data_IF_019984418373
#
_entry.id   IF_019984418373
#
_cell.length_a   1.000
_cell.length_b   1.000
_cell.length_c   1.000
_cell.angle_alpha   90.00
_cell.angle_beta   90.00
_cell.angle_gamma   90.00
#
_symmetry.space_group_name_H-M   'P 1'
#
loop_
_entity.id
_entity.type
_entity.pdbx_description
1 polymer ?
#
# COMPACT_ATOMS: atom_id res chain seq x y z
N UNK A 1 7.46 38.93 12.41
CA UNK A 1 6.40 37.51 11.94
C UNK A 1 6.05 36.81 11.63
N UNK A 2 5.72 35.87 12.23
CA UNK A 2 5.77 34.27 12.15
C UNK A 2 4.75 34.06 10.78
N UNK A 3 5.35 33.49 10.00
CA UNK A 3 4.38 33.31 8.96
C UNK A 3 3.55 32.13 9.46
N UNK A 4 2.04 32.01 9.09
CA UNK A 4 1.25 30.77 9.62
C UNK A 4 1.89 29.77 8.53
N UNK A 5 1.98 28.67 8.94
CA UNK A 5 2.22 27.35 8.16
C UNK A 5 0.91 27.11 7.38
N UNK A 6 0.72 27.47 6.59
CA UNK A 6 -0.69 26.84 5.94
C UNK A 6 -0.48 24.85 5.97
N UNK A 7 -1.53 24.82 6.16
CA UNK A 7 -1.50 23.16 6.44
C UNK A 7 -1.83 23.02 5.08
N UNK A 8 -0.45 22.30 4.56
CA UNK A 8 -0.59 21.63 3.10
C UNK A 8 -1.32 20.31 3.45
N UNK A 9 -2.28 20.46 2.58
CA UNK A 9 -3.19 19.19 2.21
C UNK A 9 -2.33 18.33 1.43
N UNK A 10 -1.74 17.24 2.47
CA UNK A 10 -0.57 16.45 1.23
C UNK A 10 -1.39 15.74 0.75
N UNK A 11 -1.43 15.64 -0.34
CA UNK A 11 -1.67 14.59 -1.43
C UNK A 11 -1.32 13.39 -1.23
N UNK A 12 -1.85 12.34 -0.54
CA UNK A 12 -1.93 11.67 0.52
C UNK A 12 -1.02 10.47 -0.64
N UNK A 13 -0.71 9.99 -0.07
CA UNK A 13 0.21 8.22 0.06
C UNK A 13 0.81 7.79 -1.57
N UNK A 14 0.82 9.16 -2.43
CA UNK A 14 0.66 8.62 -4.01
C UNK A 14 2.53 8.02 -4.40
N UNK A 15 3.36 7.41 -3.01
CA UNK A 15 4.45 6.93 -3.23
C UNK A 15 4.73 5.76 -3.84
N UNK A 16 3.45 4.89 -4.72
CA UNK A 16 3.84 3.53 -5.08
C UNK A 16 2.75 3.66 -6.40
N UNK A 17 3.33 4.28 -7.66
CA UNK A 17 2.67 3.97 -8.74
C UNK A 17 2.52 2.82 -9.09
N UNK A 18 1.70 2.29 -10.31
CA UNK A 18 1.30 0.93 -10.64
C UNK A 18 1.32 -0.05 -9.31
N UNK A 19 0.75 -0.05 -7.90
CA UNK A 19 1.05 -0.79 -7.20
C UNK A 19 0.04 -0.94 -6.13
N UNK A 20 -0.79 -2.03 -5.57
CA UNK A 20 -2.00 -1.69 -4.64
C UNK A 20 -1.72 -2.67 -3.54
N UNK A 21 -2.18 -2.51 -2.57
CA UNK A 21 -1.89 -2.96 -1.01
C UNK A 21 -2.55 -4.63 -1.32
N UNK A 22 -1.99 -5.49 -0.91
CA UNK A 22 -3.05 -6.65 -1.02
C UNK A 22 -2.78 -7.54 0.73
N UNK A 23 -4.00 -8.08 1.04
CA UNK A 23 -3.41 -8.98 2.07
C UNK A 23 -3.38 -10.49 2.18
N UNK A 24 -2.58 -11.01 2.60
CA UNK A 24 -2.44 -12.61 2.61
C UNK A 24 -2.97 -13.04 3.68
N UNK A 25 -3.95 -14.26 3.39
CA UNK A 25 -4.76 -14.87 4.98
C UNK A 25 -3.61 -16.07 4.90
N UNK A 26 -3.62 -16.25 6.51
CA UNK A 26 -2.25 -17.19 7.06
C UNK A 26 -3.14 -18.69 7.47
N UNK A 27 -2.17 -19.48 8.35
CA UNK A 27 -3.32 -20.11 9.39
C UNK A 27 -4.03 -20.01 10.26
N UNK A 28 -4.29 -18.15 10.57
CA UNK A 28 -4.81 -17.55 11.50
C UNK A 28 -6.14 -16.51 10.25
N UNK A 29 -7.58 -16.87 10.36
CA UNK A 29 -8.11 -15.87 9.29
C UNK A 29 -8.30 -15.01 10.13
N UNK A 30 -8.05 -14.48 11.72
CA UNK A 30 -7.72 -12.93 12.15
C UNK A 30 -6.69 -12.05 11.41
N UNK A 31 -5.72 -12.92 11.11
CA UNK A 31 -4.74 -12.45 10.97
C UNK A 31 -4.13 -11.58 8.99
N UNK A 32 -4.84 -10.82 8.83
CA UNK A 32 -4.22 -9.79 7.32
C UNK A 32 -2.74 -9.56 7.30
N UNK A 33 -2.18 -10.18 6.61
CA UNK A 33 -0.17 -10.31 6.82
C UNK A 33 -0.58 -8.84 5.41
N UNK A 34 -0.10 -8.02 5.25
CA UNK A 34 0.03 -6.92 3.86
C UNK A 34 1.76 -7.08 3.15
N UNK A 35 0.88 -7.40 2.08
CA UNK A 35 2.16 -7.06 0.95
C UNK A 35 1.78 -6.01 0.33
N UNK A 36 2.58 -5.67 -0.86
CA UNK A 36 2.23 -4.59 -2.07
C UNK A 36 2.39 -5.51 -3.00
N UNK A 37 1.43 -5.79 -4.10
CA UNK A 37 1.85 -5.78 -5.37
C UNK A 37 1.67 -4.96 -6.42
N UNK A 38 2.79 -5.26 -7.29
CA UNK A 38 3.59 -4.43 -8.41
C UNK A 38 2.45 -4.98 -9.62
N UNK A 39 2.26 -3.74 -10.51
CA UNK A 39 1.67 -4.72 -11.55
C UNK A 39 2.47 -4.02 -12.79
N UNK A 40 3.30 -5.11 -13.55
CA UNK A 40 4.25 -5.05 -14.66
C UNK A 40 3.52 -4.61 -15.97
N UNK A 41 4.44 -3.89 -16.62
CA UNK A 41 3.99 -3.73 -18.47
C UNK A 41 4.32 -5.04 -18.92
N UNK A 42 3.69 -5.57 -20.15
CA UNK A 42 3.78 -6.86 -20.63
C UNK A 42 5.62 -6.67 -21.66
N UNK A 43 5.84 -7.46 -21.86
CA UNK A 43 7.52 -8.00 -22.27
C UNK A 43 6.99 -8.11 -23.63
N UNK A 44 7.48 -7.09 -24.62
CA UNK A 44 7.90 -7.34 -25.86
C UNK A 44 8.88 -8.31 -26.26
N UNK A 45 8.18 -9.41 -27.62
CA UNK A 45 8.86 -10.48 -27.84
C UNK A 45 9.38 -10.69 -29.64
N UNK A 46 10.55 -11.35 -29.73
CA UNK A 46 10.91 -10.58 -31.09
C UNK A 46 10.34 -10.78 -32.18
N UNK A 47 9.17 -11.44 -32.46
CA UNK A 47 8.00 -11.69 -33.27
C UNK A 47 7.44 -10.35 -33.43
N UNK A 48 7.43 -9.54 -32.63
CA UNK A 48 6.35 -8.08 -32.28
C UNK A 48 5.03 -8.38 -31.26
N UNK A 49 5.42 -9.48 -30.96
CA UNK A 49 3.99 -9.58 -30.02
C UNK A 49 4.11 -9.16 -28.65
N UNK A 50 3.48 -9.14 -27.73
CA UNK A 50 3.68 -9.04 -26.37
C UNK A 50 3.48 -9.77 -25.54
N UNK A 51 3.76 -10.43 -23.74
CA UNK A 51 3.25 -11.33 -23.42
C UNK A 51 3.74 -10.90 -21.77
N UNK A 52 1.79 -10.80 -20.78
CA UNK A 52 1.29 -10.08 -19.87
C UNK A 52 2.90 -10.97 -19.10
N UNK A 53 2.90 -10.08 -18.10
CA UNK A 53 4.07 -10.30 -16.67
C UNK A 53 2.92 -10.50 -15.55
N UNK A 54 3.20 -11.67 -14.78
CA UNK A 54 2.72 -11.67 -13.39
C UNK A 54 3.40 -10.56 -12.70
N UNK A 55 2.30 -10.18 -11.86
CA UNK A 55 2.58 -9.13 -10.65
C UNK A 55 3.61 -9.56 -9.85
N UNK A 56 4.60 -8.42 -9.22
CA UNK A 56 5.51 -9.15 -8.02
C UNK A 56 5.00 -8.93 -6.86
N UNK A 57 5.03 -9.17 -5.69
CA UNK A 57 4.58 -9.03 -4.43
C UNK A 57 5.79 -8.81 -3.67
N UNK A 58 5.57 -7.88 -2.92
CA UNK A 58 7.14 -7.52 -1.95
C UNK A 58 6.77 -6.96 -0.58
N UNK A 59 6.99 -7.21 0.33
CA UNK A 59 7.00 -6.79 2.05
C UNK A 59 6.53 -5.54 1.98
N UNK A 60 5.34 -4.91 2.78
CA UNK A 60 4.74 -3.50 2.65
C UNK A 60 4.72 -3.32 4.15
N UNK A 61 6.09 -2.39 4.28
CA UNK A 61 5.81 -1.93 5.75
C UNK A 61 5.38 -0.63 6.33
N UNK A 62 4.33 -0.15 5.48
CA UNK A 62 4.06 1.07 5.51
C UNK A 62 2.74 1.23 6.00
N UNK A 63 2.15 0.14 6.66
CA UNK A 63 1.40 -0.20 7.81
C UNK A 63 -0.03 0.76 7.35
N UNK A 64 -0.98 1.05 8.32
CA UNK A 64 -2.20 1.67 8.46
C UNK A 64 -2.24 3.16 7.49
N UNK A 65 -1.13 3.63 7.71
CA UNK A 65 -0.28 5.06 7.01
C UNK A 65 -0.48 4.51 5.43
N UNK A 66 -0.04 3.42 4.91
CA UNK A 66 -0.16 3.34 3.49
C UNK A 66 -1.33 2.79 2.96
N UNK A 67 -2.43 3.18 3.92
CA UNK A 67 -3.49 2.54 3.10
C UNK A 67 -4.82 3.42 3.29
N UNK A 68 -5.47 3.67 2.20
CA UNK A 68 -5.94 4.67 1.52
C UNK A 68 -7.54 4.74 2.11
N UNK A 69 -7.71 3.70 3.10
CA UNK A 69 -9.14 3.76 3.87
C UNK A 69 -8.49 4.10 5.56
N UNK A 70 -7.63 4.70 5.64
CA UNK A 70 -7.23 5.09 6.95
C UNK A 70 -7.29 6.38 7.34
N UNK A 71 -7.91 6.96 8.62
CA UNK A 71 -8.35 8.18 9.30
C UNK A 71 -7.41 9.06 8.99
N UNK A 72 -6.12 8.68 9.16
CA UNK A 72 -4.39 9.43 9.09
C UNK A 72 -4.67 10.41 10.24
N UNK A 73 -5.78 10.21 11.01
CA UNK A 73 -5.57 11.02 12.09
C UNK A 73 -4.60 10.55 13.57
N UNK A 74 -3.58 10.83 13.41
CA UNK A 74 -2.48 10.22 14.36
C UNK A 74 -2.85 10.74 16.12
N UNK A 75 -3.98 11.37 16.36
CA UNK A 75 -4.13 11.32 17.79
C UNK A 75 -4.77 10.46 18.48
N UNK A 76 -5.55 9.62 17.38
CA UNK A 76 -6.56 8.27 17.25
C UNK A 76 -5.96 7.02 17.08
N UNK A 77 -4.59 7.19 17.36
CA UNK A 77 -3.54 6.07 17.11
C UNK A 77 -4.04 4.98 15.93
N UNK A 78 -3.42 4.07 16.21
CA UNK A 78 -3.38 2.80 14.91
C UNK A 78 -4.45 1.96 15.60
N UNK A 79 -5.02 1.22 14.75
CA UNK A 79 -5.91 -0.01 15.06
C UNK A 79 -5.21 -1.10 15.83
N UNK A 80 -5.73 -1.35 16.98
CA UNK A 80 -5.35 -2.52 17.63
C UNK A 80 -5.36 -3.72 17.06
N UNK A 81 -4.92 -3.92 15.81
CA UNK A 81 -5.16 -5.62 15.07
C UNK A 81 -5.33 -6.65 15.88
N UNK A 82 -4.27 -6.31 16.85
CA UNK A 82 -3.82 -7.59 17.79
C UNK A 82 -4.08 -7.59 19.09
N UNK A 83 -4.88 -6.90 19.53
CA UNK A 83 -5.52 -6.90 20.85
C UNK A 83 -5.92 -8.25 21.81
N UNK A 84 -6.60 -9.07 20.49
CA UNK A 84 -7.43 -10.32 20.49
C UNK A 84 -6.42 -11.89 20.62
N UNK A 85 -4.92 -11.20 20.42
CA UNK A 85 -4.15 -12.73 19.80
C UNK A 85 -3.40 -13.07 20.75
#
# INVERSE_FOLDING_TARGET
MIKKVEDQEEDGHKSFPNSSRVYLEGSRPDVAVPMREISLSPSSLPDGSSEPNEPVRVYDTSGQWGDPDFHGDHIRGLPALRAGW
#
